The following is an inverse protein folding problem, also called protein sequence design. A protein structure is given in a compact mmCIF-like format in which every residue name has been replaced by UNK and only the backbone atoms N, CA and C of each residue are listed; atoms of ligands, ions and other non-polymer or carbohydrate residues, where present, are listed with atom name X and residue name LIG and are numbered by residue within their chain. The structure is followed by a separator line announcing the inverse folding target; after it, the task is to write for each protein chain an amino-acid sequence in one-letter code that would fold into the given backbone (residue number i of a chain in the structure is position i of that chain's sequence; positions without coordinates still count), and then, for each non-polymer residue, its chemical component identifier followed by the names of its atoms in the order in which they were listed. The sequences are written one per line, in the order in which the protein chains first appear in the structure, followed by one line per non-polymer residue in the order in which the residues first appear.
data_IF_967216287496
#
_entry.id   IF_967216287496
#
_cell.length_a   1.000
_cell.length_b   1.000
_cell.length_c   1.000
_cell.angle_alpha   90.00
_cell.angle_beta   90.00
_cell.angle_gamma   90.00
#
_symmetry.space_group_name_H-M   'P 1'
#
loop_
_entity.id
_entity.type
_entity.pdbx_description
1 polymer ?
#
# COMPACT_ATOMS: atom_id res chain seq x y z
N UNK A 1 -4.81 -27.14 24.43
CA UNK A 1 -4.11 -25.88 24.17
C UNK A 1 -5.02 -24.62 23.78
N UNK A 2 -4.83 -24.23 25.53
CA UNK A 2 -5.37 -22.85 25.26
C UNK A 2 -5.04 -21.86 24.27
N UNK A 3 -5.75 -21.35 23.51
CA UNK A 3 -5.06 -19.85 22.65
C UNK A 3 -4.79 -19.24 23.54
N UNK A 4 -3.42 -18.49 23.14
CA UNK A 4 -2.92 -16.96 24.07
C UNK A 4 -3.97 -16.40 24.09
N UNK A 5 -4.46 -15.45 25.37
CA UNK A 5 -5.71 -14.21 24.70
C UNK A 5 -5.16 -13.27 24.49
N UNK A 6 -3.88 -12.76 24.65
CA UNK A 6 -3.26 -11.45 23.93
C UNK A 6 -3.58 -11.89 22.47
N UNK A 7 -2.95 -12.92 22.01
CA UNK A 7 -2.55 -13.10 20.27
C UNK A 7 -4.16 -13.63 19.87
N UNK A 8 -5.52 -13.80 20.38
CA UNK A 8 -6.80 -13.90 20.26
C UNK A 8 -7.12 -12.32 19.80
N UNK A 9 -6.99 -11.04 20.99
CA UNK A 9 -7.45 -9.86 21.26
C UNK A 9 -6.62 -8.96 19.88
N UNK A 10 -5.15 -9.40 19.46
CA UNK A 10 -4.25 -9.02 18.94
C UNK A 10 -5.02 -9.38 17.14
N UNK A 11 -5.30 -10.65 17.00
CA UNK A 11 -6.21 -11.33 15.68
C UNK A 11 -7.04 -10.44 15.35
N UNK A 12 -8.06 -10.35 16.27
CA UNK A 12 -9.44 -9.80 16.06
C UNK A 12 -9.27 -8.58 15.75
N UNK A 13 -8.49 -7.73 16.38
CA UNK A 13 -8.23 -5.98 16.13
C UNK A 13 -7.92 -6.00 15.05
N UNK A 14 -7.10 -6.82 14.08
CA UNK A 14 -6.44 -6.71 12.88
C UNK A 14 -7.61 -6.88 12.10
N UNK A 15 -8.65 -8.70 12.19
CA UNK A 15 -9.78 -8.69 11.12
C UNK A 15 -10.10 -7.52 11.28
N UNK A 16 -10.58 -6.61 12.00
CA UNK A 16 -11.50 -5.32 12.00
C UNK A 16 -10.76 -4.33 11.09
N UNK A 17 -9.28 -4.24 11.35
CA UNK A 17 -8.77 -2.89 10.47
C UNK A 17 -8.86 -3.69 9.18
N UNK A 18 -8.78 -4.99 9.01
CA UNK A 18 -8.35 -5.50 7.65
C UNK A 18 -10.24 -5.43 6.97
N UNK A 19 -11.04 -5.51 7.63
CA UNK A 19 -12.95 -5.85 6.56
C UNK A 19 -12.62 -3.80 6.75
N UNK A 20 -12.33 -3.55 7.29
CA UNK A 20 -12.41 -1.85 7.01
C UNK A 20 -12.13 -1.46 5.48
N UNK A 21 -10.28 -1.79 5.71
CA UNK A 21 -9.61 -1.66 4.20
C UNK A 21 -10.49 -2.10 2.87
N UNK A 22 -10.86 -3.76 3.26
CA UNK A 22 -11.58 -4.72 2.41
C UNK A 22 -13.09 -3.95 1.79
N UNK A 23 -13.79 -3.22 2.64
CA UNK A 23 -15.03 -2.67 2.56
C UNK A 23 -14.73 -1.01 2.16
N UNK A 24 -13.93 -0.41 2.03
CA UNK A 24 -13.78 0.97 1.83
C UNK A 24 -13.29 0.62 0.57
N UNK A 25 -12.12 -0.46 -0.15
CA UNK A 25 -11.75 -0.77 -1.63
C UNK A 25 -12.96 -1.37 -2.07
N UNK A 26 -13.92 -1.84 -1.85
CA UNK A 26 -14.95 -2.65 -2.39
C UNK A 26 -15.82 -1.01 -2.77
N UNK A 27 -16.07 0.31 -2.26
CA UNK A 27 -16.64 1.30 -2.66
C UNK A 27 -15.65 2.16 -3.30
N UNK A 28 -14.35 1.69 -3.55
CA UNK A 28 -13.62 2.52 -4.38
C UNK A 28 -13.66 1.68 -6.02
N UNK A 29 -14.41 0.23 -5.79
CA UNK A 29 -14.27 -0.16 -7.41
C UNK A 29 -13.57 -1.75 -7.86
N UNK A 30 -12.97 -2.13 -6.62
CA UNK A 30 -12.83 -3.52 -6.94
C UNK A 30 -13.75 -4.59 -6.24
N UNK A 31 -15.03 -4.45 -6.80
CA UNK A 31 -15.54 -4.87 -6.17
C UNK A 31 -15.58 -6.86 -5.82
N UNK A 32 -15.22 -7.80 -6.77
CA UNK A 32 -14.85 -8.92 -6.86
C UNK A 32 -14.11 -9.34 -5.70
N UNK A 33 -12.68 -9.05 -5.85
CA UNK A 33 -11.23 -9.27 -4.84
C UNK A 33 -11.66 -8.67 -3.44
N UNK A 34 -12.40 -7.24 -3.30
CA UNK A 34 -12.63 -6.67 -1.89
C UNK A 34 -14.11 -8.54 -1.21
N UNK A 35 -14.79 -8.53 -2.06
CA UNK A 35 -15.60 -9.60 -1.72
C UNK A 35 -15.57 -10.77 -1.09
N UNK A 36 -14.04 -11.24 -2.25
CA UNK A 36 -13.42 -12.75 -2.08
C UNK A 36 -12.48 -12.22 -0.37
N UNK A 37 -12.10 -11.23 -0.27
CA UNK A 37 -11.04 -10.82 0.39
C UNK A 37 -11.89 -10.74 2.09
N UNK A 38 -12.57 -9.95 2.11
CA UNK A 38 -14.19 -9.82 2.67
C UNK A 38 -14.31 -11.08 3.52
N UNK A 39 -14.74 -11.92 2.64
CA UNK A 39 -15.10 -13.26 2.99
C UNK A 39 -13.76 -13.96 3.94
N UNK A 40 -12.65 -14.10 3.56
CA UNK A 40 -11.56 -14.75 3.77
C UNK A 40 -11.01 -14.41 5.11
N UNK A 41 -11.35 -13.10 5.19
CA UNK A 41 -10.66 -12.13 6.53
C UNK A 41 -11.97 -12.80 7.41
N UNK A 42 -12.94 -12.74 7.10
CA UNK A 42 -13.58 -13.28 8.04
C UNK A 42 -13.91 -14.69 8.80
N UNK A 43 -13.31 -15.62 7.78
CA UNK A 43 -12.57 -17.14 7.66
C UNK A 43 -11.72 -17.23 8.55
N UNK A 44 -10.43 -16.11 8.76
CA UNK A 44 -9.60 -16.77 8.96
C UNK A 44 -9.27 -16.87 10.48
N UNK A 45 -8.36 -17.53 10.85
CA UNK A 45 -7.95 -18.28 12.31
C UNK A 45 -6.78 -17.79 13.16
N UNK A 46 -5.79 -16.90 11.55
CA UNK A 46 -4.03 -17.21 12.31
C UNK A 46 -4.04 -15.60 11.06
N UNK A 47 -2.77 -15.52 11.69
CA UNK A 47 -2.27 -14.03 10.76
C UNK A 47 -1.65 -14.23 9.37
N UNK A 48 -1.43 -15.89 9.05
CA UNK A 48 -0.55 -16.38 7.85
C UNK A 48 -2.13 -16.18 6.92
N UNK A 49 -3.21 -16.60 7.27
CA UNK A 49 -3.97 -16.46 6.23
C UNK A 49 -4.93 -14.98 6.33
N UNK A 50 -4.96 -14.20 7.03
CA UNK A 50 -5.32 -12.85 6.82
C UNK A 50 -4.39 -12.30 5.77
N UNK A 51 -3.11 -12.51 5.87
CA UNK A 51 -2.12 -11.56 4.60
C UNK A 51 -2.66 -12.39 3.71
N UNK A 52 -2.39 -14.22 3.78
CA UNK A 52 -2.85 -14.29 2.24
C UNK A 52 -4.66 -13.68 2.01
N UNK A 53 -5.56 -13.34 3.13
CA UNK A 53 -6.53 -12.41 2.17
C UNK A 53 -6.26 -11.33 1.66
N UNK A 54 -5.74 -10.26 2.35
CA UNK A 54 -5.51 -9.15 1.72
C UNK A 54 -3.98 -9.47 0.47
N UNK A 55 -3.26 -10.17 0.09
CA UNK A 55 -2.41 -10.18 -0.54
C UNK A 55 -2.92 -9.79 -2.27
N UNK A 56 -4.07 -10.48 -2.48
CA UNK A 56 -4.70 -9.89 -4.19
C UNK A 56 -4.88 -8.56 -4.18
N UNK A 57 -4.94 -7.46 -2.97
CA UNK A 57 -5.46 -6.38 -3.37
C UNK A 57 -3.69 -5.34 -2.44
N UNK A 58 -2.69 -5.86 -2.23
CA UNK A 58 -2.07 -5.28 -2.07
C UNK A 58 -0.72 -5.23 -3.14
N UNK A 59 -0.63 -3.49 -2.99
CA UNK A 59 0.82 -3.29 -4.84
C UNK A 59 1.70 -3.30 -3.84
N UNK A 60 2.36 -2.78 -2.37
CA UNK A 60 3.66 -2.57 -1.73
C UNK A 60 3.56 -3.22 -0.54
N UNK A 61 5.19 -3.63 -0.38
CA UNK A 61 5.27 -3.92 0.66
C UNK A 61 6.64 -3.07 1.39
N UNK A 62 6.09 -2.38 2.67
CA UNK A 62 6.78 -1.37 2.98
C UNK A 62 7.63 -2.02 4.36
N UNK A 63 8.67 -1.92 4.64
CA UNK A 63 9.83 -2.58 5.78
C UNK A 63 10.47 -1.44 6.33
N UNK A 64 10.60 -1.46 7.51
CA UNK A 64 10.97 -0.35 8.77
C UNK A 64 11.78 -1.44 9.67
N UNK A 65 13.30 -1.30 9.65
CA UNK A 65 13.78 -1.70 10.43
C UNK A 65 14.11 -0.90 11.81
N UNK A 66 14.88 -1.75 13.07
CA UNK A 66 14.83 -0.92 14.26
C UNK A 66 15.60 0.27 13.85
N UNK A 67 16.51 0.58 13.00
CA UNK A 67 17.53 1.93 12.73
C UNK A 67 16.91 2.66 11.52
N UNK A 68 15.07 2.79 11.71
CA UNK A 68 14.50 3.37 10.73
C UNK A 68 14.58 3.37 9.38
N UNK A 69 14.74 2.06 8.87
CA UNK A 69 15.38 2.33 7.70
C UNK A 69 14.22 1.44 7.04
N UNK A 70 13.98 2.47 5.91
CA UNK A 70 12.95 1.79 4.69
C UNK A 70 13.15 0.91 3.69
N UNK A 71 12.08 -0.02 3.39
CA UNK A 71 12.56 -0.97 2.39
C UNK A 71 11.45 -0.47 1.79
N UNK A 72 11.18 -0.42 0.29
CA UNK A 72 9.85 -0.63 -0.52
C UNK A 72 9.77 -1.82 -1.96
N UNK A 73 9.22 -2.49 -1.84
CA UNK A 73 9.00 -3.50 -3.01
C UNK A 73 7.38 -3.57 -3.15
N UNK A 74 7.62 -3.69 -4.56
CA UNK A 74 6.34 -3.84 -5.03
C UNK A 74 5.80 -5.35 -5.77
N UNK A 75 4.64 -5.67 -5.02
CA UNK A 75 4.20 -7.20 -5.50
C UNK A 75 3.73 -7.86 -6.70
N UNK A 76 3.66 -6.36 -7.42
CA UNK A 76 3.12 -6.41 -9.14
C UNK A 76 4.03 -5.73 -9.56
N UNK A 77 4.85 -6.14 -11.25
CA UNK A 77 5.75 -5.35 -11.85
C UNK A 77 4.68 -3.98 -12.88
N UNK A 78 3.38 -4.85 -12.85
CA UNK A 78 2.83 -4.24 -13.98
C UNK A 78 0.96 -3.40 -12.71
N UNK A 79 0.30 -2.42 -13.08
CA UNK A 79 -0.68 -2.38 -13.13
C UNK A 79 -1.69 -1.26 -14.04
N UNK A 80 -2.61 -2.29 -14.07
CA UNK A 80 -3.62 -1.08 -15.32
C UNK A 80 -4.68 -0.07 -14.70
N UNK A 81 -4.72 1.11 -15.18
CA UNK A 81 -5.16 1.86 -14.53
C UNK A 81 -5.86 3.09 -15.96
N UNK A 82 -7.37 4.00 -15.47
CA UNK A 82 -7.61 4.97 -16.61
C UNK A 82 -7.42 6.02 -16.14
N UNK A 83 -7.11 7.01 -17.16
CA UNK A 83 -7.12 8.30 -17.11
C UNK A 83 -8.04 9.23 -16.31
N UNK A 84 -7.36 10.23 -15.44
CA UNK A 84 -7.74 11.26 -14.38
C UNK A 84 -8.88 10.18 -13.36
N UNK A 85 -8.60 8.94 -13.55
CA UNK A 85 -9.44 8.29 -12.48
C UNK A 85 -8.53 7.51 -11.42
N UNK A 86 -8.54 7.63 -10.06
CA UNK A 86 -8.24 7.22 -8.75
C UNK A 86 -8.06 5.79 -8.78
N UNK A 87 -7.00 4.73 -8.81
CA UNK A 87 -7.31 3.49 -8.22
C UNK A 87 -6.94 3.30 -6.74
N UNK A 88 -7.18 2.50 -6.28
CA UNK A 88 -6.91 2.33 -4.51
C UNK A 88 -6.25 0.76 -4.61
N UNK A 89 -5.15 0.79 -3.59
CA UNK A 89 -4.39 -0.03 -3.43
C UNK A 89 -3.86 -0.44 -2.02
N UNK A 90 -3.57 -1.44 -1.50
CA UNK A 90 -3.19 -1.80 -0.03
C UNK A 90 -1.36 -1.51 0.30
N UNK A 91 -1.14 -1.02 0.99
CA UNK A 91 0.16 -1.14 1.34
C UNK A 91 0.34 -2.32 2.56
N UNK A 92 1.04 -2.88 2.51
CA UNK A 92 1.89 -3.71 3.34
C UNK A 92 2.60 -3.41 4.41
N UNK A 93 2.73 -3.14 6.06
CA UNK A 93 3.73 -2.51 6.19
C UNK A 93 3.93 -3.39 7.43
N UNK A 94 5.42 -3.62 7.47
CA UNK A 94 6.71 -4.21 8.60
C UNK A 94 7.12 -3.52 9.47
N UNK A 95 6.76 -2.93 10.67
CA UNK A 95 7.43 -1.70 11.26
C UNK A 95 7.94 -2.00 12.53
N UNK A 96 8.98 -2.50 12.40
CA UNK A 96 9.91 -3.64 13.06
C UNK A 96 10.23 -2.61 13.96
N UNK A 97 10.48 -0.93 13.62
CA UNK A 97 10.95 -0.11 14.42
C UNK A 97 9.69 0.38 15.65
N UNK A 98 8.65 -0.05 14.96
CA UNK A 98 7.53 0.91 16.05
C UNK A 98 7.59 2.12 16.05
N UNK A 99 7.91 2.84 14.93
CA UNK A 99 7.57 4.35 15.08
C UNK A 99 6.26 4.59 14.25
N UNK A 100 5.60 5.61 14.78
CA UNK A 100 4.81 6.67 14.74
C UNK A 100 4.47 7.65 13.54
N UNK A 101 5.85 7.71 12.91
CA UNK A 101 5.76 8.60 11.37
C UNK A 101 4.89 8.74 10.44
N UNK A 102 4.86 9.81 9.53
CA UNK A 102 3.68 9.52 8.16
C UNK A 102 4.70 8.68 7.20
N UNK A 103 3.95 7.79 6.79
CA UNK A 103 4.52 7.26 5.13
C UNK A 103 4.29 7.98 4.38
N UNK A 104 5.27 8.70 3.91
CA UNK A 104 5.30 9.27 2.21
C UNK A 104 5.32 8.59 1.26
N UNK A 105 4.70 8.62 0.24
CA UNK A 105 5.12 7.73 -1.16
C UNK A 105 4.99 8.93 -2.06
N UNK A 106 6.23 9.59 -3.34
CA UNK A 106 6.47 10.09 -4.55
C UNK A 106 6.61 8.74 -5.88
N UNK A 107 6.00 9.62 -7.00
CA UNK A 107 5.97 8.75 -7.94
C UNK A 107 7.07 9.75 -8.76
N UNK A 108 8.46 8.87 -8.85
CA UNK A 108 9.86 9.39 -9.84
C UNK A 108 9.90 9.07 -11.39
N UNK A 109 9.80 10.41 -12.32
CA UNK A 109 10.05 9.82 -13.42
C UNK A 109 11.28 9.49 -13.74
N UNK A 110 11.96 8.36 -14.17
CA UNK A 110 13.14 7.95 -14.50
C UNK A 110 13.79 8.17 -15.75
N UNK A 111 13.09 8.69 -16.93
CA UNK A 111 13.20 9.41 -18.11
C UNK A 111 12.93 10.97 -18.39
N UNK A 112 13.07 11.39 -17.02
CA UNK A 112 13.55 13.23 -17.05
C UNK A 112 15.09 12.68 -16.73
N UNK A 113 16.11 14.27 -16.69
CA UNK A 113 17.60 14.21 -17.06
C UNK A 113 17.84 15.75 -15.93
N UNK A 114 17.56 15.84 -14.76
CA UNK A 114 17.85 14.69 -13.91
C UNK A 114 16.74 14.09 -13.43
N UNK A 115 16.67 12.37 -13.30
CA UNK A 115 15.24 12.27 -12.21
C UNK A 115 14.15 12.93 -11.71
N UNK A 116 12.99 13.40 -12.04
CA UNK A 116 12.59 13.77 -11.56
C UNK A 116 11.07 13.90 -11.07
N UNK A 117 10.11 14.11 -10.09
CA UNK A 117 8.99 14.13 -9.86
C UNK A 117 7.93 13.86 -10.86
N UNK A 118 7.66 12.88 -11.35
CA UNK A 118 6.36 12.42 -12.30
C UNK A 118 5.05 12.92 -12.03
N UNK A 119 5.37 14.41 -12.82
CA UNK A 119 4.04 15.46 -12.86
C UNK A 119 2.58 14.67 -13.18
N UNK A 120 2.52 13.93 -14.21
CA UNK A 120 1.40 13.16 -14.89
C UNK A 120 1.43 12.02 -14.15
N UNK A 121 1.23 11.39 -12.81
CA UNK A 121 1.01 10.54 -11.93
C UNK A 121 0.88 11.03 -10.52
N UNK A 122 0.14 10.67 -9.62
CA UNK A 122 -0.12 10.99 -8.45
C UNK A 122 -0.23 9.90 -7.84
N UNK A 123 0.38 9.81 -6.40
CA UNK A 123 0.63 9.11 -5.58
C UNK A 123 -0.15 9.55 -4.01
N UNK A 124 -1.34 9.06 -3.27
CA UNK A 124 -1.11 9.44 -1.90
C UNK A 124 -1.52 8.32 -1.47
N UNK A 125 -0.32 8.51 -0.10
CA UNK A 125 -1.37 7.96 0.94
C UNK A 125 -2.60 8.02 1.40
N UNK A 126 -3.92 6.95 1.25
CA UNK A 126 -4.81 8.25 1.70
C UNK A 126 -4.95 8.12 3.50
N UNK A 127 -5.12 9.72 3.60
CA UNK A 127 -5.35 10.05 5.30
C UNK A 127 -7.06 10.85 5.28
N UNK A 128 -7.97 10.38 6.20
CA UNK A 128 -9.08 10.91 6.36
C UNK A 128 -9.72 10.35 7.66
N UNK A 129 -10.72 10.31 7.62
CA UNK A 129 -11.42 9.91 9.13
C UNK A 129 -11.11 8.80 9.12
N UNK A 130 -11.21 7.72 8.40
CA UNK A 130 -11.11 6.16 8.19
C UNK A 130 -9.47 5.86 8.38
N UNK A 131 -9.04 6.18 7.41
CA UNK A 131 -7.87 6.29 7.31
C UNK A 131 -6.50 7.12 7.68
N UNK A 132 -5.54 6.84 8.40
CA UNK A 132 -4.20 7.36 8.84
C UNK A 132 -3.13 6.89 8.18
N UNK A 133 -2.38 8.22 7.38
CA UNK A 133 -1.19 8.03 6.62
C UNK A 133 -0.14 7.85 8.19
N UNK A 134 -0.51 7.92 9.02
CA UNK A 134 1.07 8.13 10.51
C UNK A 134 0.44 6.27 10.66
N UNK A 135 2.03 5.67 10.88
CA UNK A 135 2.70 4.88 11.28
C UNK A 135 1.67 4.57 12.85
N UNK A 136 1.17 3.62 12.96
CA UNK A 136 0.75 3.20 14.49
C UNK A 136 1.31 2.74 15.36
N UNK A 137 2.93 2.60 14.78
CA UNK A 137 3.52 1.96 16.37
C UNK A 137 3.61 0.55 15.97
N UNK A 138 2.73 -0.59 15.79
CA UNK A 138 2.18 -2.10 15.00
C UNK A 138 3.56 -2.24 14.47
N UNK A 139 3.91 -3.27 15.12
CA UNK A 139 4.76 -4.26 14.09
C UNK A 139 4.57 -4.66 12.50
N UNK A 140 2.92 -4.91 12.62
CA UNK A 140 2.53 -5.38 11.22
C UNK A 140 1.39 -4.45 11.23
N UNK A 141 1.40 -3.46 10.07
CA UNK A 141 -0.51 -2.79 9.72
C UNK A 141 -0.34 -2.50 8.26
N UNK A 142 -1.31 -2.23 8.23
CA UNK A 142 -1.78 -1.73 6.43
C UNK A 142 -2.49 -0.41 6.22
N UNK A 143 -1.81 0.41 5.16
CA UNK A 143 -2.63 1.59 4.93
C UNK A 143 -2.96 1.14 3.44
N UNK A 144 -3.93 2.23 3.08
CA UNK A 144 -4.43 2.39 1.60
C UNK A 144 -3.60 3.75 0.94
N UNK A 145 -3.83 3.49 -0.15
CA UNK A 145 -3.19 4.22 -1.38
C UNK A 145 -4.22 4.45 -2.33
N UNK A 146 -3.65 5.56 -3.34
CA UNK A 146 -4.25 5.69 -4.24
C UNK A 146 -3.48 6.12 -5.56
N UNK A 147 -3.26 5.92 -6.67
CA UNK A 147 -2.59 6.09 -7.63
C UNK A 147 -3.54 6.49 -8.50
N UNK A 148 -3.42 8.26 -9.05
CA UNK A 148 -4.02 8.28 -10.24
C UNK A 148 -3.25 9.29 -11.37
N UNK A 149 -3.17 8.23 -12.54
CA UNK A 149 -2.45 8.90 -13.69
C UNK A 149 -3.40 10.34 -14.41
N UNK A 150 -2.52 10.81 -15.01
CA UNK A 150 -3.23 12.04 -16.10
C UNK A 150 -3.62 11.48 -17.49
N UNK A 151 -3.16 11.26 -18.19
CA UNK A 151 -2.69 10.21 -19.44
C UNK A 151 -2.89 9.08 -19.50
N UNK A 152 -3.60 8.83 -20.74
CA UNK A 152 -3.41 7.01 -21.58
C UNK A 152 -1.84 6.76 -21.80
N UNK A 153 -1.68 5.59 -21.76
CA UNK A 153 -0.44 5.51 -22.31
C UNK A 153 0.54 4.29 -21.12
N UNK A 154 1.74 3.76 -21.47
CA UNK A 154 2.63 3.03 -21.05
C UNK A 154 3.73 3.40 -20.57
N UNK A 155 3.83 3.59 -19.02
CA UNK A 155 5.33 4.47 -18.80
C UNK A 155 4.98 3.58 -17.41
N UNK A 156 6.49 3.69 -16.82
CA UNK A 156 7.25 3.01 -15.56
C UNK A 156 7.18 4.43 -14.84
N UNK A 157 7.05 4.01 -13.46
CA UNK A 157 7.68 5.00 -11.96
C UNK A 157 8.09 4.53 -11.39
N UNK A 158 9.06 5.56 -10.62
CA UNK A 158 9.89 4.80 -9.38
C UNK A 158 9.27 5.21 -8.61
N UNK A 159 8.70 4.42 -7.63
CA UNK A 159 8.16 4.52 -6.23
C UNK A 159 9.09 4.61 -5.25
N UNK A 160 9.22 6.09 -4.51
CA UNK A 160 10.17 6.75 -3.46
C UNK A 160 9.13 6.75 -2.34
N UNK A 161 9.45 6.31 -1.50
CA UNK A 161 9.06 6.81 0.09
C UNK A 161 9.40 6.88 0.89
N UNK A 162 9.42 7.53 2.21
CA UNK A 162 10.49 8.03 3.48
C UNK A 162 9.41 7.73 4.66
N UNK A 163 9.85 7.58 6.17
CA UNK A 163 9.28 7.40 7.39
C UNK A 163 9.15 8.77 7.87
N UNK A 164 8.58 9.63 7.29
CA UNK A 164 8.93 11.11 7.98
C UNK A 164 10.33 11.91 8.73
N UNK A 165 11.51 11.11 8.04
CA UNK A 165 13.19 11.60 8.50
C UNK A 165 13.36 11.95 6.79
N UNK A 166 12.55 12.37 5.74
CA UNK A 166 13.09 12.67 4.66
C UNK A 166 14.08 11.60 3.58
N UNK A 167 14.61 11.94 2.86
CA UNK A 167 14.63 11.04 1.52
C UNK A 167 16.73 10.65 1.94
N UNK A 168 16.72 10.35 2.92
CA UNK A 168 18.19 10.04 3.27
C UNK A 168 18.20 8.46 3.86
N UNK A 169 18.09 7.51 2.02
CA UNK A 169 18.64 6.42 2.34
C UNK A 169 19.72 6.08 1.35
N UNK A 170 21.05 5.97 2.17
CA UNK A 170 22.14 6.18 1.24
C UNK A 170 22.29 4.76 0.11
N UNK A 171 20.86 3.66 0.23
CA UNK A 171 20.90 2.59 -0.48
C UNK A 171 19.79 2.28 -1.61
N UNK A 172 19.10 3.64 -1.45
CA UNK A 172 17.87 3.18 -2.77
C UNK A 172 16.94 2.10 -2.65
N UNK A 173 16.76 1.39 -1.14
CA UNK A 173 16.14 0.72 -0.52
C UNK A 173 14.45 1.19 -0.71
N UNK A 174 14.45 2.57 -0.09
CA UNK A 174 13.16 2.86 -0.23
C UNK A 174 13.08 3.16 -1.37
N UNK A 175 12.71 2.75 -2.46
CA UNK A 175 12.09 2.70 -3.90
C UNK A 175 11.61 1.62 -4.19
N UNK A 176 10.68 1.40 -4.99
CA UNK A 176 10.40 0.15 -6.49
C UNK A 176 9.50 0.35 -7.27
N UNK A 177 10.14 -0.25 -8.55
CA UNK A 177 9.75 0.59 -10.09
C UNK A 177 8.37 -0.59 -10.31
N UNK A 178 7.51 0.44 -10.80
CA UNK A 178 6.04 0.18 -11.02
C UNK A 178 5.56 0.22 -12.74
N UNK A 179 5.71 -0.55 -13.49
CA UNK A 179 4.80 -0.33 -14.84
C UNK A 179 3.15 0.33 -14.82
N UNK A 180 3.13 1.48 -15.79
CA UNK A 180 1.55 1.65 -14.97
C UNK A 180 1.01 1.63 -16.77
N UNK A 181 0.34 0.68 -17.22
CA UNK A 181 -0.55 0.75 -18.32
C UNK A 181 -1.93 1.23 -18.26
N UNK A 182 -1.67 2.67 -18.96
CA UNK A 182 -2.85 3.36 -18.36
C UNK A 182 -3.85 3.79 -19.71
N UNK A 183 -4.89 2.43 -19.67
CA UNK A 183 -6.14 2.42 -21.12
C UNK A 183 -6.86 3.41 -21.44
N UNK A 184 -6.64 4.06 -22.25
CA UNK A 184 -8.04 4.87 -22.62
C UNK A 184 -9.05 4.56 -22.81
N UNK A 185 -10.31 5.21 -21.90
CA UNK A 185 -11.31 4.48 -22.21
C UNK A 185 -11.86 4.53 -24.14
N UNK A 186 -11.81 3.22 -24.93
CA UNK A 186 -12.71 3.68 -25.81
C UNK A 186 -14.00 4.17 -25.79
N UNK A 187 -14.26 5.22 -26.42
CA UNK A 187 -16.15 5.81 -26.92
C UNK A 187 -16.11 4.77 -27.99
#
# INVERSE_FOLDING_TARGET
MYANPEKKLSLETRKKTLLEIANDLKRFGDDVKSRIAIKQINEAKNQSELNTAIDPMTLIDVSINPESRVKISSTNSKITLAPNESRFFVIRIDNTAGITATLNLSPIDLATDPPALAKWCTIEVVNDLIFSNHFSGKKQEYKLMKITPKFAGLKEIRISGDAGQGTQDLGFRATADLLLEVNSKEN
#
